data_IF_314010798164
#
_entry.id   IF_314010798164
#
_cell.length_a   1.000
_cell.length_b   1.000
_cell.length_c   1.000
_cell.angle_alpha   90.00
_cell.angle_beta   90.00
_cell.angle_gamma   90.00
#
_symmetry.space_group_name_H-M   'P 1'
#
loop_
_entity.id
_entity.type
_entity.pdbx_description
1 polymer ?
#
# COMPACT_ATOMS: atom_id res chain seq x y z
N UNK A 1 11.75 2.68 -38.00
CA UNK A 1 11.67 1.85 -36.85
C UNK A 1 10.18 1.43 -37.15
N UNK A 2 10.33 0.06 -37.43
CA UNK A 2 9.61 -1.12 -37.75
C UNK A 2 8.56 -1.57 -36.45
N UNK A 3 7.58 -1.82 -36.24
CA UNK A 3 6.34 -1.35 -35.10
C UNK A 3 6.27 -2.44 -34.99
N UNK A 4 6.17 -3.80 -35.74
CA UNK A 4 6.09 -5.09 -35.59
C UNK A 4 7.34 -5.75 -34.91
N UNK A 5 8.85 -5.26 -34.77
CA UNK A 5 9.41 -5.58 -34.42
C UNK A 5 9.70 -4.91 -32.81
N UNK A 6 9.17 -3.97 -32.41
CA UNK A 6 8.84 -3.46 -31.19
C UNK A 6 7.49 -3.91 -30.47
N UNK A 7 6.87 -4.43 -31.08
CA UNK A 7 5.43 -5.69 -30.79
C UNK A 7 6.22 -6.86 -30.18
N UNK A 8 6.58 -7.20 -30.93
CA UNK A 8 7.59 -8.71 -30.77
C UNK A 8 8.14 -8.91 -29.87
N UNK A 9 9.39 -7.88 -29.67
CA UNK A 9 10.10 -7.56 -28.57
C UNK A 9 9.28 -7.35 -27.08
N UNK A 10 8.61 -6.35 -27.09
CA UNK A 10 7.67 -6.31 -25.74
C UNK A 10 6.76 -7.37 -25.01
N UNK A 11 6.31 -8.45 -26.61
CA UNK A 11 5.80 -9.24 -25.98
C UNK A 11 6.47 -10.60 -25.72
N UNK A 12 7.99 -10.16 -26.03
CA UNK A 12 8.93 -11.61 -25.63
C UNK A 12 9.50 -11.26 -24.28
N UNK A 13 9.39 -10.05 -23.92
CA UNK A 13 10.10 -9.19 -22.55
C UNK A 13 8.91 -9.38 -21.49
N UNK A 14 8.06 -9.92 -21.59
CA UNK A 14 6.65 -10.07 -20.64
C UNK A 14 6.75 -9.09 -19.78
N UNK A 15 7.49 -7.92 -20.12
CA UNK A 15 7.48 -6.59 -18.94
C UNK A 15 6.67 -5.43 -19.63
N UNK A 16 5.40 -5.36 -19.09
CA UNK A 16 4.50 -4.54 -18.83
C UNK A 16 5.01 -3.22 -18.51
N UNK A 17 5.20 -2.01 -19.16
CA UNK A 17 6.21 -0.98 -18.68
C UNK A 17 5.17 -0.38 -18.11
N UNK A 18 3.86 -0.05 -18.40
CA UNK A 18 3.05 0.49 -17.57
C UNK A 18 2.61 -0.46 -15.80
N UNK A 19 2.80 -1.77 -15.90
CA UNK A 19 2.72 -2.14 -14.69
C UNK A 19 3.83 -1.57 -13.51
N UNK A 20 5.05 -1.55 -14.13
CA UNK A 20 6.20 -0.89 -13.27
C UNK A 20 6.17 0.20 -13.01
N UNK A 21 5.80 1.24 -14.03
CA UNK A 21 4.96 2.56 -13.80
C UNK A 21 4.25 2.94 -12.87
N UNK A 22 3.14 1.84 -12.49
CA UNK A 22 1.95 1.95 -11.29
C UNK A 22 2.77 1.05 -10.49
N UNK A 23 3.76 0.68 -10.32
CA UNK A 23 4.26 -0.20 -9.07
C UNK A 23 4.91 0.77 -8.08
N UNK A 24 6.14 1.70 -9.35
CA UNK A 24 6.38 2.89 -8.60
C UNK A 24 5.62 3.83 -7.90
N UNK A 25 4.70 4.18 -8.78
CA UNK A 25 3.51 5.25 -8.40
C UNK A 25 3.01 4.80 -7.08
N UNK A 26 2.63 3.16 -7.18
CA UNK A 26 2.06 2.35 -5.82
C UNK A 26 2.80 3.11 -4.43
N UNK A 27 4.14 2.67 -4.68
CA UNK A 27 4.93 2.60 -3.93
C UNK A 27 5.22 3.93 -3.42
N UNK A 28 5.74 5.01 -4.02
CA UNK A 28 5.44 6.92 -3.47
C UNK A 28 3.62 6.94 -2.41
N UNK A 29 2.72 6.22 -2.93
CA UNK A 29 1.57 5.93 -2.13
C UNK A 29 1.84 5.38 -0.77
N UNK A 30 2.26 4.44 -0.83
CA UNK A 30 2.68 3.72 0.29
C UNK A 30 3.28 4.03 1.44
N UNK A 31 4.88 5.06 0.69
CA UNK A 31 5.14 5.59 1.81
C UNK A 31 4.57 7.18 2.01
N UNK A 32 3.81 7.82 1.15
CA UNK A 32 3.48 8.78 2.06
C UNK A 32 2.30 8.69 2.63
N UNK A 33 1.43 7.49 2.93
CA UNK A 33 0.07 7.21 3.60
C UNK A 33 1.15 6.51 4.87
N UNK A 34 2.59 6.10 4.73
CA UNK A 34 3.27 5.51 6.09
C UNK A 34 3.00 6.27 6.73
N UNK A 35 3.82 8.08 6.09
CA UNK A 35 4.29 8.66 6.99
C UNK A 35 3.33 9.41 7.68
N UNK A 36 1.92 9.69 6.75
CA UNK A 36 0.35 10.32 7.22
C UNK A 36 0.15 9.66 8.17
N UNK A 37 0.32 8.26 8.17
CA UNK A 37 -0.80 7.30 9.38
C UNK A 37 0.53 7.30 10.80
N UNK A 38 1.53 7.68 10.25
CA UNK A 38 2.52 7.39 11.69
C UNK A 38 2.19 8.56 12.45
N UNK A 39 2.30 10.12 11.28
CA UNK A 39 2.12 11.40 12.26
C UNK A 39 0.85 11.41 13.01
N UNK A 40 -0.35 11.04 12.47
CA UNK A 40 -1.16 10.90 13.09
C UNK A 40 -1.45 10.08 14.48
N UNK A 41 -0.99 8.60 14.33
CA UNK A 41 -0.80 7.70 15.59
C UNK A 41 -0.07 8.75 16.47
N UNK A 42 1.14 9.10 16.05
CA UNK A 42 1.73 9.84 17.17
C UNK A 42 1.06 11.30 17.80
N UNK A 43 0.11 11.86 17.02
CA UNK A 43 -0.55 13.00 17.68
C UNK A 43 -1.71 12.64 18.93
N UNK A 44 -2.43 10.71 18.50
CA UNK A 44 -3.03 10.41 18.76
C UNK A 44 -2.36 9.90 20.33
N UNK A 45 -1.02 9.59 20.34
CA UNK A 45 0.09 9.00 21.29
C UNK A 45 -0.15 10.34 22.55
N UNK A 46 0.26 11.21 22.23
CA UNK A 46 0.55 12.53 22.45
C UNK A 46 -0.48 12.79 23.77
N UNK A 47 -1.83 12.61 23.17
CA UNK A 47 -2.86 13.06 23.85
C UNK A 47 -3.19 12.05 25.06
N UNK A 48 -2.98 10.47 24.81
CA UNK A 48 -3.47 9.61 25.70
C UNK A 48 -2.04 8.59 26.48
N UNK A 49 -1.24 9.28 25.81
CA UNK A 49 0.38 8.58 27.29
C UNK A 49 -0.14 6.95 26.06
N UNK A 50 0.19 6.27 25.51
CA UNK A 50 -0.27 4.64 25.18
C UNK A 50 1.83 4.63 24.51
N UNK A 51 1.93 3.23 24.62
CA UNK A 51 3.48 2.72 24.51
C UNK A 51 3.34 2.79 23.06
N UNK A 52 4.92 2.63 22.37
CA UNK A 52 5.02 2.66 20.97
C UNK A 52 4.80 1.09 20.11
N UNK A 53 3.26 0.94 19.85
CA UNK A 53 2.92 0.06 19.43
C UNK A 53 2.00 -0.12 18.37
N UNK A 54 2.31 1.43 17.56
CA UNK A 54 1.40 1.71 16.51
C UNK A 54 1.97 1.21 15.15
N UNK A 55 3.02 0.38 15.06
CA UNK A 55 3.31 -0.16 13.81
C UNK A 55 2.74 -1.19 12.93
N UNK A 56 1.86 -1.88 13.69
CA UNK A 56 1.01 -2.69 12.90
C UNK A 56 -0.03 -1.95 12.03
N UNK A 57 -0.43 -1.44 12.46
CA UNK A 57 -1.79 -0.52 11.86
C UNK A 57 -1.11 0.68 10.88
N UNK A 58 0.24 1.23 11.53
CA UNK A 58 0.91 2.17 9.99
C UNK A 58 1.21 1.14 9.18
N UNK A 59 1.92 0.07 8.85
CA UNK A 59 2.39 -0.72 8.11
C UNK A 59 0.94 -0.91 7.16
N UNK A 60 0.13 -1.84 7.55
CA UNK A 60 -0.88 -2.64 7.23
C UNK A 60 -2.13 -0.79 6.48
N UNK A 61 -1.75 -0.22 7.15
CA UNK A 61 -2.72 1.06 6.55
C UNK A 61 -1.79 1.25 5.10
N UNK A 62 -0.54 1.44 4.95
CA UNK A 62 0.16 2.16 3.92
C UNK A 62 0.18 0.90 3.38
N UNK A 63 0.59 -0.49 3.55
CA UNK A 63 0.12 -1.72 2.69
C UNK A 63 -1.47 -1.56 1.77
N UNK A 64 -2.41 -1.63 2.59
CA UNK A 64 -3.33 -1.17 2.26
C UNK A 64 -3.88 -0.09 1.02
N UNK A 65 -3.60 0.97 0.99
CA UNK A 65 -3.13 2.12 0.24
C UNK A 65 -2.54 1.81 -0.88
N UNK A 66 -1.41 1.33 -0.74
CA UNK A 66 0.03 0.59 -1.94
C UNK A 66 -1.00 -0.10 -3.15
N UNK A 67 -1.79 -1.21 -2.40
CA UNK A 67 -2.24 -2.06 -3.00
C UNK A 67 -3.19 -1.86 -3.65
N UNK A 68 -4.45 -0.97 -2.97
CA UNK A 68 -5.70 -0.39 -3.74
C UNK A 68 -5.03 0.30 -4.36
N UNK A 69 -4.24 0.99 -4.92
CA UNK A 69 -3.38 2.29 -6.09
C UNK A 69 -3.53 1.24 -7.24
N UNK A 70 -2.76 -0.18 -6.87
CA UNK A 70 -2.18 -1.34 -8.11
C UNK A 70 -3.77 -1.85 -8.28
N UNK A 71 -4.87 -2.24 -7.80
CA UNK A 71 -6.13 -2.62 -8.23
C UNK A 71 -6.61 -1.42 -9.01
N UNK A 72 -6.89 -0.34 -8.31
CA UNK A 72 -7.75 0.40 -9.12
C UNK A 72 -6.93 0.64 -10.71
N UNK A 73 -5.44 0.85 -10.99
CA UNK A 73 -4.70 0.88 -12.01
C UNK A 73 -4.91 0.02 -13.05
N UNK A 74 -4.22 -1.07 -12.48
CA UNK A 74 -4.03 -2.67 -13.16
C UNK A 74 -5.01 -3.55 -12.89
N UNK A 75 -6.20 -3.31 -12.19
CA UNK A 75 -7.10 -3.69 -11.92
C UNK A 75 -6.83 -5.44 -11.66
N UNK A 76 -5.51 -5.73 -11.07
CA UNK A 76 -5.33 -6.53 -10.49
C UNK A 76 -6.25 -7.40 -9.38
N UNK A 77 -6.52 -8.69 -9.50
CA UNK A 77 -7.11 -8.94 -8.60
C UNK A 77 -6.62 -9.64 -7.48
N UNK A 78 -5.25 -9.79 -7.41
CA UNK A 78 -4.41 -10.49 -6.21
C UNK A 78 -4.07 -9.38 -5.43
N UNK A 79 -3.81 -7.63 -6.07
CA UNK A 79 -4.18 -6.85 -5.37
C UNK A 79 -4.92 -6.37 -4.32
N UNK A 80 -6.13 -6.50 -5.13
CA UNK A 80 -7.62 -6.85 -3.89
C UNK A 80 -7.36 -7.57 -2.81
N UNK A 81 -7.03 -8.60 -2.90
CA UNK A 81 -7.24 -9.72 -1.73
C UNK A 81 -6.19 -9.27 -1.07
N UNK A 82 -5.13 -8.25 -1.29
CA UNK A 82 -3.45 -8.11 -1.17
C UNK A 82 -4.04 -6.71 -0.05
N UNK A 83 -4.96 -5.52 0.14
CA UNK A 83 -5.63 -4.60 0.02
C UNK A 83 -6.66 -4.87 1.37
N UNK A 84 -7.49 -5.92 0.74
CA UNK A 84 -8.18 -6.43 1.89
C UNK A 84 -8.36 -7.19 3.27
N UNK A 85 -6.75 -7.85 3.17
CA UNK A 85 -6.29 -8.33 3.64
C UNK A 85 -5.28 -7.75 4.88
N UNK A 86 -4.99 -6.58 4.15
CA UNK A 86 -4.06 -5.84 5.02
C UNK A 86 -5.03 -4.48 5.94
N UNK A 87 -6.11 -3.98 5.11
CA UNK A 87 -7.17 -3.35 5.82
C UNK A 87 -7.77 -4.04 7.46
N UNK A 88 -7.98 -5.42 6.74
CA UNK A 88 -8.66 -6.28 8.18
C UNK A 88 -7.54 -6.28 9.03
N UNK A 89 -6.24 -6.26 8.94
CA UNK A 89 -5.38 -6.54 9.62
C UNK A 89 -4.74 -4.83 10.58
N UNK A 90 -5.15 -3.32 9.90
CA UNK A 90 -5.35 -2.34 10.18
C UNK A 90 -6.10 -2.36 11.11
N UNK A 91 -7.78 -2.52 10.74
CA UNK A 91 -8.61 -2.24 11.62
C UNK A 91 -8.63 -3.25 13.51
N UNK A 92 -7.85 -4.41 13.08
CA UNK A 92 -8.21 -4.85 14.84
C UNK A 92 -7.16 -4.09 15.61
N UNK A 93 -5.34 -3.57 14.34
CA UNK A 93 -4.79 -3.51 15.23
C UNK A 93 -5.11 -1.51 15.83
N UNK A 94 -5.63 -1.01 15.01
CA UNK A 94 -5.99 0.09 15.18
C UNK A 94 -7.33 0.29 16.75
N UNK A 95 -7.86 -0.57 16.74
CA UNK A 95 -8.62 -1.67 17.52
C UNK A 95 -8.21 -1.45 19.20
N UNK A 96 -6.98 -2.39 18.83
CA UNK A 96 -6.15 -2.78 19.89
C UNK A 96 -5.20 -1.75 20.86
N UNK A 97 -4.80 -0.76 19.53
CA UNK A 97 -4.00 0.32 19.86
C UNK A 97 -5.19 1.62 20.80
N UNK A 98 -6.18 1.92 20.22
CA UNK A 98 -6.96 3.06 20.77
C UNK A 98 -7.98 1.78 22.42
N UNK A 99 -7.79 0.32 22.28
CA UNK A 99 -7.63 0.08 23.97
C UNK A 99 -6.61 0.26 24.75
N UNK A 100 -5.40 0.49 24.12
CA UNK A 100 -4.20 0.50 25.00
C UNK A 100 -3.51 -0.93 25.09
N UNK A 101 -4.13 -1.26 24.69
CA UNK A 101 -3.50 -2.87 24.58
C UNK A 101 -2.10 -2.85 23.36
#
# INVERSE_FOLDING_TARGET
MNKEEILKKAQTENNDEMEIQIRDKSMKWTYLSMVIAAGAFSFIRDMQGYPMMDLAATVSFSAAVGNFYRYVKCKDKTALIFAIVTFIIFAVSTIRFIMGH
#
